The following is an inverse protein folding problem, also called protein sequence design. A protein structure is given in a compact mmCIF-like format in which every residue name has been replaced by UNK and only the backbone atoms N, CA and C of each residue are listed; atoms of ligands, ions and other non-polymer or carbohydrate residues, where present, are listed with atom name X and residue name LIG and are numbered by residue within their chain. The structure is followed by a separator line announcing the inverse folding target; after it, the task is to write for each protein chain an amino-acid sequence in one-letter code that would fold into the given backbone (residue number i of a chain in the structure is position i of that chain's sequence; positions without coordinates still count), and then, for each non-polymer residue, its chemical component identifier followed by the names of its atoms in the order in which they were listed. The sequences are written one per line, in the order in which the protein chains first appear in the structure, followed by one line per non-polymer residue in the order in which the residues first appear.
data_IF_471125668835
#
_entry.id   IF_471125668835
#
_cell.length_a   1.000
_cell.length_b   1.000
_cell.length_c   1.000
_cell.angle_alpha   90.00
_cell.angle_beta   90.00
_cell.angle_gamma   90.00
#
_symmetry.space_group_name_H-M   'P 1'
#
loop_
_entity.id
_entity.type
_entity.pdbx_description
1 polymer ?
#
# COMPACT_ATOMS: atom_id res chain seq x y z
N UNK A 1 3.85 -5.77 1.98
CA UNK A 1 2.95 -6.32 1.51
C UNK A 1 3.77 -7.12 0.26
N UNK A 2 4.08 -8.49 0.65
CA UNK A 2 5.67 -9.32 0.24
C UNK A 2 4.55 -9.70 -1.38
N UNK A 3 4.91 -9.09 -2.21
CA UNK A 3 4.93 -9.78 -3.95
C UNK A 3 6.05 -10.61 -4.23
N UNK A 4 5.80 -12.43 -4.33
CA UNK A 4 6.47 -12.76 -5.19
C UNK A 4 5.77 -13.17 -6.58
N UNK A 5 6.91 -13.15 -7.46
CA UNK A 5 6.56 -12.74 -8.81
C UNK A 5 7.97 -13.45 -9.20
N UNK A 6 8.26 -14.89 -9.95
CA UNK A 6 9.28 -15.00 -10.27
C UNK A 6 9.28 -14.29 -12.15
N UNK A 7 9.97 -13.65 -12.50
CA UNK A 7 10.44 -13.51 -13.73
C UNK A 7 10.00 -12.09 -14.45
N UNK A 8 8.87 -11.41 -13.79
CA UNK A 8 8.27 -10.13 -14.03
C UNK A 8 8.66 -8.96 -13.19
N UNK A 9 7.99 -7.63 -13.96
CA UNK A 9 8.58 -6.67 -12.89
C UNK A 9 7.61 -6.04 -12.49
N UNK A 10 7.27 -6.37 -11.39
CA UNK A 10 6.16 -5.69 -9.98
C UNK A 10 6.62 -4.19 -9.92
N UNK A 11 5.71 -3.17 -10.21
CA UNK A 11 6.11 -1.62 -9.35
C UNK A 11 5.04 -1.51 -8.29
N UNK A 12 5.58 -0.74 -7.39
CA UNK A 12 4.28 -0.16 -6.52
C UNK A 12 4.75 1.34 -6.53
N UNK A 13 3.57 1.94 -7.18
CA UNK A 13 4.08 3.64 -6.83
C UNK A 13 3.09 4.07 -5.39
N UNK A 14 3.69 5.10 -4.48
CA UNK A 14 3.07 5.88 -3.69
C UNK A 14 3.51 7.45 -3.61
N UNK A 15 2.18 7.79 -3.31
CA UNK A 15 2.32 9.29 -3.41
C UNK A 15 1.12 9.83 -2.37
N UNK A 16 1.25 11.19 -1.71
CA UNK A 16 0.17 11.71 -1.21
C UNK A 16 -0.46 12.66 -1.19
N UNK A 17 0.27 12.86 -2.90
CA UNK A 17 -1.01 13.89 -3.65
C UNK A 17 -1.25 13.10 -4.65
N UNK A 18 -2.56 12.80 -4.93
CA UNK A 18 -2.80 12.04 -6.22
C UNK A 18 -3.36 12.48 -7.26
N UNK A 19 -3.19 14.18 -7.15
CA UNK A 19 -2.56 14.82 -8.74
C UNK A 19 -1.37 14.53 -9.37
N UNK A 20 -0.39 13.52 -8.69
CA UNK A 20 0.60 12.87 -9.05
C UNK A 20 0.72 12.24 -10.17
N UNK A 21 -1.06 11.19 -10.02
CA UNK A 21 -0.71 10.37 -10.64
C UNK A 21 -1.79 10.81 -11.73
N UNK A 22 -1.98 11.06 -12.94
CA UNK A 22 -3.14 11.02 -14.26
C UNK A 22 -3.54 9.44 -14.83
N UNK A 23 -4.52 9.97 -15.61
CA UNK A 23 -5.80 9.12 -16.36
C UNK A 23 -4.66 7.90 -17.22
N UNK A 24 -3.17 8.46 -17.06
CA UNK A 24 -2.70 7.04 -17.79
C UNK A 24 -2.23 6.26 -16.82
N UNK A 25 -2.00 6.22 -15.61
CA UNK A 25 -1.45 5.67 -14.57
C UNK A 25 -2.97 4.46 -14.38
N UNK A 26 -3.96 4.95 -14.72
CA UNK A 26 -5.02 4.19 -14.36
C UNK A 26 -5.19 3.25 -15.56
N UNK A 27 -4.70 3.33 -16.70
CA UNK A 27 -4.70 2.00 -17.57
C UNK A 27 -3.62 0.89 -17.27
N UNK A 28 -2.20 1.31 -16.68
CA UNK A 28 -1.62 0.19 -16.56
C UNK A 28 -1.36 0.29 -15.07
N UNK A 29 -2.12 0.47 -13.90
CA UNK A 29 -2.02 0.15 -12.86
C UNK A 29 -3.49 -0.46 -12.09
N UNK A 30 -3.24 -1.93 -12.30
CA UNK A 30 -4.46 -3.25 -11.91
C UNK A 30 -4.74 -2.49 -10.72
N UNK A 31 -4.21 -2.05 -9.45
CA UNK A 31 -4.61 -2.26 -8.26
C UNK A 31 -4.35 -0.83 -7.43
N UNK A 32 -5.25 -0.47 -6.77
CA UNK A 32 -5.48 0.76 -6.22
C UNK A 32 -5.22 0.59 -4.76
N UNK A 33 -4.45 0.67 -4.08
CA UNK A 33 -4.92 1.12 -2.17
C UNK A 33 -5.01 2.68 -2.34
N UNK A 34 -5.91 2.89 -1.44
CA UNK A 34 -6.52 4.13 -0.83
C UNK A 34 -6.16 4.16 0.51
N UNK A 35 -5.47 5.22 1.40
CA UNK A 35 -6.07 5.37 2.26
C UNK A 35 -6.52 6.31 2.95
N UNK A 36 -6.67 7.04 3.78
CA UNK A 36 -7.31 7.94 4.51
C UNK A 36 -7.41 9.35 3.54
N UNK A 37 -8.23 9.75 2.62
CA UNK A 37 -8.29 11.17 1.91
C UNK A 37 -9.36 11.95 2.55
N UNK A 38 -8.77 13.35 3.21
CA UNK A 38 -10.17 14.25 3.95
C UNK A 38 -10.24 15.93 2.88
N UNK A 39 -9.09 16.13 2.10
CA UNK A 39 -9.18 16.95 1.20
C UNK A 39 -10.02 17.06 0.04
N UNK A 40 -11.22 17.30 -0.09
CA UNK A 40 -12.25 17.67 -1.12
C UNK A 40 -11.13 17.98 -2.39
N UNK A 41 -10.68 18.39 -2.58
CA UNK A 41 -9.68 18.88 -3.96
C UNK A 41 -8.81 17.79 -4.27
N UNK A 42 -8.43 16.54 -3.00
CA UNK A 42 -7.71 15.26 -3.97
C UNK A 42 -8.73 14.30 -4.11
N UNK A 43 -10.08 14.28 -3.25
CA UNK A 43 -11.02 13.30 -3.58
C UNK A 43 -11.34 13.57 -5.16
N UNK A 44 -11.51 14.87 -5.09
CA UNK A 44 -12.06 15.29 -6.59
C UNK A 44 -11.17 14.54 -7.56
N UNK A 45 -9.64 15.01 -7.81
CA UNK A 45 -8.60 14.62 -8.22
C UNK A 45 -8.69 12.69 -8.27
N UNK A 46 -8.96 12.26 -7.20
CA UNK A 46 -9.35 10.89 -7.67
C UNK A 46 -10.58 9.70 -7.89
N UNK A 47 -11.21 10.77 -8.20
CA UNK A 47 -12.58 10.02 -8.69
C UNK A 47 -12.48 9.27 -10.06
N UNK A 48 -11.59 10.33 -11.16
CA UNK A 48 -11.43 9.64 -12.34
C UNK A 48 -10.36 8.20 -12.11
N UNK A 49 -9.20 8.35 -11.16
CA UNK A 49 -8.46 7.27 -11.15
C UNK A 49 -9.55 6.00 -10.60
N UNK A 50 -10.37 6.30 -10.05
CA UNK A 50 -11.50 5.29 -9.15
C UNK A 50 -12.40 4.48 -10.19
N UNK A 51 -12.91 5.44 -10.87
CA UNK A 51 -14.31 4.60 -12.02
C UNK A 51 -13.98 3.69 -12.70
N UNK A 52 -13.42 2.74 -12.57
CA UNK A 52 -13.32 1.53 -13.23
C UNK A 52 -13.74 0.71 -11.88
N UNK A 53 -13.88 1.18 -10.45
CA UNK A 53 -15.10 0.60 -9.38
C UNK A 53 -16.23 0.34 -9.74
N UNK A 54 -16.89 -0.62 -9.19
CA UNK A 54 -18.27 -0.93 -9.62
C UNK A 54 -19.39 0.19 -8.23
N UNK A 55 -18.36 -0.17 -7.39
CA UNK A 55 -18.77 0.63 -6.26
C UNK A 55 -18.40 2.56 -5.94
N UNK A 56 -18.94 3.68 -5.71
CA UNK A 56 -18.62 4.77 -5.62
C UNK A 56 -17.75 4.51 -4.33
N UNK A 57 -16.53 4.52 -4.01
CA UNK A 57 -16.19 4.84 -2.63
C UNK A 57 -15.63 5.90 -1.74
N UNK A 58 -15.72 6.93 -2.65
CA UNK A 58 -15.34 8.23 -2.55
C UNK A 58 -16.08 8.78 -1.23
N UNK A 59 -17.08 8.28 -1.07
CA UNK A 59 -17.83 9.34 0.62
C UNK A 59 -17.27 8.23 1.46
N UNK A 60 -16.67 7.31 1.42
CA UNK A 60 -15.69 6.25 2.41
C UNK A 60 -14.41 6.72 3.05
N UNK A 61 -14.08 7.03 1.72
CA UNK A 61 -12.59 7.48 1.90
C UNK A 61 -12.15 8.34 2.86
N UNK A 62 -12.80 9.24 3.25
CA UNK A 62 -12.41 10.50 4.15
C UNK A 62 -12.61 9.68 5.86
N UNK A 63 -13.42 8.41 6.11
CA UNK A 63 -13.77 8.40 7.32
C UNK A 63 -12.57 6.78 7.41
N UNK A 64 -11.79 6.78 6.83
CA UNK A 64 -11.23 5.81 6.92
C UNK A 64 -9.69 6.16 8.11
N UNK A 65 -9.91 5.20 9.23
CA UNK A 65 -8.31 5.41 10.31
C UNK A 65 -7.21 5.28 9.73
N UNK A 66 -6.32 5.49 10.59
CA UNK A 66 -4.74 5.30 10.38
C UNK A 66 -4.44 3.72 9.97
N UNK A 67 -4.22 3.38 8.80
CA UNK A 67 -3.74 2.09 8.96
C UNK A 67 -4.94 1.37 7.86
N UNK A 68 -6.10 2.00 7.76
CA UNK A 68 -7.37 1.77 6.61
C UNK A 68 -6.96 2.06 5.42
N UNK A 69 -7.52 0.98 4.70
CA UNK A 69 -7.34 1.13 3.21
C UNK A 69 -8.43 0.54 2.39
N UNK A 70 -8.99 1.70 1.23
CA UNK A 70 -9.97 0.29 0.39
C UNK A 70 -8.66 0.16 -1.26
N UNK A 71 -8.31 -1.51 -1.22
CA UNK A 71 -8.13 -2.04 -2.44
C UNK A 71 -8.91 -1.53 -3.14
N UNK A 72 -8.99 -1.24 -4.21
CA UNK A 72 -9.52 -1.31 -5.93
C UNK A 72 -8.86 -2.14 -6.82
N UNK A 73 -9.52 -3.24 -6.85
CA UNK A 73 -8.81 -4.44 -8.04
C UNK A 73 -10.02 -4.86 -8.98
N UNK A 74 -9.76 -4.96 -10.64
CA UNK A 74 -10.84 -5.47 -11.47
C UNK A 74 -12.03 -5.14 -10.77
N UNK A 75 -12.38 -3.86 -10.57
CA UNK A 75 -13.60 -3.44 -10.28
C UNK A 75 -14.29 -4.06 -9.22
N UNK A 76 -13.49 -4.62 -8.56
CA UNK A 76 -13.89 -4.51 -7.32
C UNK A 76 -13.26 -3.74 -6.11
N UNK A 77 -14.29 -3.71 -5.03
CA UNK A 77 -13.83 -2.74 -3.94
C UNK A 77 -13.75 -3.80 -2.74
N UNK A 78 -12.65 -3.98 -1.75
CA UNK A 78 -12.50 -4.38 -0.76
C UNK A 78 -11.25 -3.45 0.27
N UNK A 79 -12.39 -3.77 1.72
CA UNK A 79 -11.93 -2.84 3.00
C UNK A 79 -10.83 -3.78 3.06
N UNK A 80 -9.40 -3.05 3.75
CA UNK A 80 -8.39 -3.41 4.38
C UNK A 80 -7.96 -2.84 5.36
N UNK A 81 -7.83 -3.45 6.58
CA UNK A 81 -7.01 -3.03 8.08
C UNK A 81 -5.59 -3.61 8.02
N UNK A 82 -5.28 -2.63 8.35
CA UNK A 82 -3.35 -3.16 8.52
C UNK A 82 -3.48 -4.02 10.34
N UNK A 83 -3.39 -5.36 10.03
CA UNK A 83 -3.48 -6.36 11.29
C UNK A 83 -1.63 -5.27 11.75
N UNK A 84 -1.88 -5.54 13.32
CA UNK A 84 0.10 -5.31 13.76
C UNK A 84 1.13 -6.18 13.61
N UNK A 85 1.63 -5.52 13.01
CA UNK A 85 2.91 -6.11 12.30
C UNK A 85 3.29 -7.49 13.22
N UNK A 86 2.97 -8.65 12.56
CA UNK A 86 4.41 -9.86 13.81
C UNK A 86 5.66 -9.42 13.76
N UNK A 87 6.44 -8.90 12.25
CA UNK A 87 7.67 -8.61 12.94
C UNK A 87 8.09 -7.07 13.12
N UNK A 88 8.69 -6.75 14.47
CA UNK A 88 8.56 -5.40 14.60
C UNK A 88 10.20 -5.01 13.89
N UNK A 89 10.23 -3.79 12.93
CA UNK A 89 11.29 -3.27 12.60
C UNK A 89 12.14 -3.06 13.64
N UNK A 90 13.55 -2.84 13.90
CA UNK A 90 14.01 -2.23 14.53
C UNK A 90 15.49 -1.51 13.92
N UNK A 91 16.00 -0.19 13.74
CA UNK A 91 17.16 0.34 13.66
C UNK A 91 18.21 -0.67 14.17
N UNK A 92 18.94 -1.21 13.27
CA UNK A 92 20.21 -1.69 13.92
C UNK A 92 21.32 -0.63 13.35
N UNK A 93 22.31 -0.15 14.47
CA UNK A 93 23.25 0.61 13.87
C UNK A 93 24.42 -0.55 13.07
N UNK A 94 25.23 0.29 12.07
CA UNK A 94 26.09 -0.54 11.28
C UNK A 94 27.18 -1.83 12.16
N UNK A 95 27.71 -1.10 13.00
CA UNK A 95 28.52 -2.17 13.79
C UNK A 95 27.76 -3.43 14.55
N UNK A 96 26.56 -3.45 14.24
CA UNK A 96 25.76 -4.31 15.04
C UNK A 96 25.01 -5.35 13.59
N UNK A 97 25.13 -4.49 12.74
CA UNK A 97 24.65 -5.40 11.15
C UNK A 97 25.35 -6.90 10.82
N UNK A 98 26.71 -6.59 10.80
CA UNK A 98 27.93 -7.85 10.80
C UNK A 98 27.59 -9.13 12.04
N UNK A 99 27.36 -8.81 13.12
CA UNK A 99 27.25 -9.25 14.08
C UNK A 99 25.96 -9.96 13.98
N UNK A 100 24.99 -9.28 13.75
CA UNK A 100 23.41 -10.10 13.23
C UNK A 100 23.78 -11.37 12.53
N UNK A 101 24.69 -10.98 10.90
CA UNK A 101 24.28 -11.33 9.96
C UNK A 101 25.26 -12.73 9.95
N UNK A 102 26.01 -12.59 11.14
CA UNK A 102 26.96 -13.70 11.76
C UNK A 102 26.24 -14.89 11.90
N UNK A 103 24.59 -14.58 12.89
CA UNK A 103 23.84 -15.71 13.46
C UNK A 103 23.04 -16.52 12.90
N UNK A 104 23.64 -17.54 12.95
CA UNK A 104 22.96 -18.75 12.04
C UNK A 104 21.51 -18.57 12.69
N UNK A 105 20.21 -19.34 11.53
CA UNK A 105 19.26 -19.20 12.47
C UNK A 105 18.77 -20.03 13.26
N UNK A 106 19.36 -20.89 13.16
CA UNK A 106 19.59 -22.52 14.12
C UNK A 106 19.78 -21.89 15.44
N UNK A 107 20.47 -21.09 16.20
CA UNK A 107 20.80 -20.11 17.48
C UNK A 107 20.11 -19.51 17.90
N UNK A 108 18.55 -19.49 17.84
CA UNK A 108 17.57 -18.56 17.87
C UNK A 108 16.41 -19.02 18.70
N UNK A 109 16.51 -20.27 18.30
CA UNK A 109 16.13 -21.58 19.05
C UNK A 109 15.76 -22.14 20.12
N UNK A 110 16.97 -22.06 21.32
CA UNK A 110 17.32 -22.15 22.31
C UNK A 110 17.44 -21.26 23.25
#
# INVERSE_FOLDING_TARGET
MVFNMFGALGVLLATQSPGDLDYRCRDNLRSWFVGRVTQQTALDKMKPLLSDARVDVSARIPGQEAGEFHLLQDGRVTAFKRDVPLLHAEQVPESEILKLARRRPRDAAR
#
